data_IF_218120005263
#
_entry.id   IF_218120005263
#
_cell.length_a   1.000
_cell.length_b   1.000
_cell.length_c   1.000
_cell.angle_alpha   90.00
_cell.angle_beta   90.00
_cell.angle_gamma   90.00
#
_symmetry.space_group_name_H-M   'P 1'
#
loop_
_entity.id
_entity.type
_entity.pdbx_description
1 polymer ?
#
# COMPACT_ATOMS: atom_id res chain seq x y z
N UNK A 1 5.98 -3.98 18.50
CA UNK A 1 7.22 -3.91 18.85
C UNK A 1 7.87 -4.47 18.35
N UNK A 2 8.94 -4.25 17.04
CA UNK A 2 9.81 -4.61 16.08
C UNK A 2 10.46 -5.43 16.98
N UNK A 3 10.49 -6.72 16.57
CA UNK A 3 12.20 -8.10 17.19
C UNK A 3 13.09 -7.60 17.05
N UNK A 4 13.97 -8.17 17.88
CA UNK A 4 15.47 -8.13 17.60
C UNK A 4 16.05 -8.49 15.80
N UNK A 5 16.52 -7.89 15.22
CA UNK A 5 17.18 -8.24 13.80
C UNK A 5 15.94 -7.97 13.06
N UNK A 6 15.00 -7.51 13.40
CA UNK A 6 13.79 -7.40 11.98
C UNK A 6 14.22 -6.18 10.80
N UNK A 7 13.57 -6.40 9.93
CA UNK A 7 14.49 -6.27 9.04
C UNK A 7 12.57 -5.65 8.17
N UNK A 8 12.89 -3.98 7.63
CA UNK A 8 11.77 -3.56 7.12
C UNK A 8 11.97 -3.21 5.60
N UNK A 9 11.05 -3.63 4.52
CA UNK A 9 10.85 -2.86 3.42
C UNK A 9 9.91 -1.79 3.48
N UNK A 10 10.66 -0.36 2.53
CA UNK A 10 9.74 0.44 2.77
C UNK A 10 9.63 0.92 1.14
N UNK A 11 8.65 0.34 0.63
CA UNK A 11 7.75 0.42 -0.09
C UNK A 11 6.94 1.52 -1.28
N UNK A 12 6.46 2.37 -0.31
CA UNK A 12 5.63 3.92 -0.35
C UNK A 12 5.82 4.44 0.48
N UNK A 13 5.45 5.89 -0.49
CA UNK A 13 5.46 7.10 1.16
C UNK A 13 4.17 7.67 0.79
N UNK A 14 3.47 7.12 1.13
CA UNK A 14 1.61 7.99 0.60
C UNK A 14 1.86 9.40 1.27
N UNK A 15 2.09 9.61 2.68
CA UNK A 15 2.12 10.40 3.61
C UNK A 15 2.68 11.65 2.95
N UNK A 16 4.03 11.39 2.24
CA UNK A 16 4.54 12.61 1.24
C UNK A 16 3.46 13.03 0.11
N UNK A 17 2.70 12.36 -0.33
CA UNK A 17 1.98 12.51 -1.54
C UNK A 17 0.84 13.13 -1.11
N UNK A 18 0.69 13.21 0.26
CA UNK A 18 -0.78 13.65 1.22
C UNK A 18 -0.35 14.98 1.66
N UNK A 19 0.63 15.20 1.94
CA UNK A 19 1.07 16.63 3.00
C UNK A 19 1.14 17.66 1.83
N UNK A 20 0.19 18.53 2.33
CA UNK A 20 0.14 20.10 1.62
C UNK A 20 1.26 20.63 1.46
N UNK A 21 2.47 20.76 2.28
CA UNK A 21 3.63 21.11 2.04
C UNK A 21 4.74 20.46 1.36
N UNK A 22 4.25 19.10 1.22
CA UNK A 22 5.53 18.27 0.38
C UNK A 22 5.16 17.90 -1.01
N UNK A 23 6.45 18.41 -1.78
CA UNK A 23 5.81 18.15 -3.49
C UNK A 23 5.48 16.77 -3.61
N UNK A 24 5.25 15.98 -2.78
CA UNK A 24 5.07 14.47 -3.56
C UNK A 24 7.09 13.34 -3.64
N UNK A 25 7.98 14.22 -3.46
CA UNK A 25 9.49 13.51 -3.59
C UNK A 25 9.46 13.40 -2.00
N UNK A 26 9.11 13.75 -1.46
CA UNK A 26 9.48 13.58 -0.34
C UNK A 26 8.68 13.24 1.16
N UNK A 27 9.11 12.51 1.53
CA UNK A 27 8.21 11.84 3.07
C UNK A 27 9.18 11.60 3.84
N UNK A 28 9.82 12.51 4.74
CA UNK A 28 10.76 12.61 6.23
C UNK A 28 9.64 11.98 7.13
N UNK A 29 10.20 11.33 8.12
CA UNK A 29 10.21 10.46 9.21
C UNK A 29 11.12 10.19 10.31
N UNK A 30 10.81 10.52 11.78
CA UNK A 30 11.87 10.50 12.76
C UNK A 30 11.64 9.07 13.15
N UNK A 31 12.87 8.46 13.17
CA UNK A 31 13.67 7.09 13.59
C UNK A 31 14.41 7.18 14.93
N UNK A 32 13.85 6.53 15.88
CA UNK A 32 14.87 6.22 16.90
C UNK A 32 15.81 5.51 16.74
N UNK A 33 17.28 6.37 16.54
CA UNK A 33 18.43 5.77 16.04
C UNK A 33 19.35 4.49 17.38
N UNK A 34 18.94 4.93 18.62
CA UNK A 34 19.29 4.46 19.88
C UNK A 34 18.57 2.74 19.41
N UNK A 35 17.09 2.86 19.39
CA UNK A 35 16.54 1.80 19.41
C UNK A 35 16.95 0.80 18.16
N UNK A 36 16.89 1.12 17.30
CA UNK A 36 17.53 0.76 15.75
C UNK A 36 18.71 0.07 15.48
N UNK A 37 19.55 0.68 16.36
CA UNK A 37 20.98 -0.15 16.57
C UNK A 37 21.02 -1.07 17.86
N UNK A 38 20.35 -1.05 19.07
CA UNK A 38 20.08 -2.21 19.72
C UNK A 38 19.90 -3.14 19.72
N UNK A 39 18.19 -3.01 18.96
CA UNK A 39 17.97 -4.17 18.17
C UNK A 39 18.51 -4.55 16.72
N UNK A 40 19.29 -4.18 16.24
CA UNK A 40 19.88 -4.49 15.24
C UNK A 40 19.09 -4.48 13.46
N UNK A 41 18.05 -3.44 13.87
CA UNK A 41 16.99 -3.11 12.97
C UNK A 41 17.54 -2.66 10.99
N UNK A 42 17.22 -3.25 10.72
CA UNK A 42 17.79 -3.06 8.79
C UNK A 42 16.12 -2.33 8.23
N UNK A 43 16.36 -1.50 8.03
CA UNK A 43 15.57 -0.46 6.79
C UNK A 43 16.27 -0.10 5.32
N UNK A 44 15.06 -1.05 4.28
CA UNK A 44 15.89 -0.75 2.86
C UNK A 44 14.68 -0.42 1.91
N UNK A 45 14.81 0.49 1.33
CA UNK A 45 14.29 1.21 0.33
C UNK A 45 14.05 0.02 -0.85
N UNK A 46 12.58 -0.14 -1.56
CA UNK A 46 12.30 -0.85 -2.01
C UNK A 46 11.90 0.15 -3.66
N UNK A 47 12.22 -0.36 -5.12
CA UNK A 47 11.79 0.76 -6.03
C UNK A 47 11.41 -0.67 -6.70
N UNK A 48 9.84 -0.52 -7.57
CA UNK A 48 9.38 -1.58 -8.11
C UNK A 48 10.21 -1.28 -9.93
N UNK A 49 11.09 -0.62 -10.02
CA UNK A 49 11.48 0.08 -11.33
C UNK A 49 12.80 -1.06 -11.66
N UNK A 50 13.76 -1.23 -10.33
CA UNK A 50 14.66 -1.81 -10.34
C UNK A 50 14.33 -3.73 -10.43
N UNK A 51 13.29 -3.98 -10.90
CA UNK A 51 12.93 -5.31 -10.50
C UNK A 51 11.96 -5.72 -11.66
N UNK A 52 12.08 -5.44 -12.96
CA UNK A 52 11.43 -5.62 -14.35
C UNK A 52 11.29 -7.10 -14.00
N UNK A 53 9.80 -7.47 -14.70
CA UNK A 53 9.32 -8.89 -14.37
C UNK A 53 8.39 -8.87 -13.35
N UNK A 54 8.57 -8.53 -12.35
CA UNK A 54 7.86 -8.72 -10.76
C UNK A 54 6.81 -8.57 -11.14
N UNK A 55 6.07 -7.76 -11.86
CA UNK A 55 4.69 -7.05 -12.04
C UNK A 55 4.11 -8.26 -12.61
N UNK A 56 4.16 -8.58 -13.76
CA UNK A 56 4.08 -10.09 -14.30
C UNK A 56 4.19 -11.63 -13.93
N UNK A 57 5.35 -11.63 -13.26
CA UNK A 57 5.29 -12.93 -12.47
C UNK A 57 4.08 -12.52 -10.97
N UNK A 58 4.05 -11.60 -10.90
CA UNK A 58 3.12 -11.24 -9.50
C UNK A 58 1.68 -11.51 -10.17
N UNK A 59 1.20 -10.88 -11.48
CA UNK A 59 -0.34 -10.79 -12.04
C UNK A 59 -0.37 -12.32 -12.21
N UNK A 60 0.49 -13.02 -12.70
CA UNK A 60 -0.01 -14.82 -12.69
C UNK A 60 -0.02 -14.89 -11.80
N UNK A 61 0.59 -15.36 -10.47
CA UNK A 61 0.63 -15.85 -9.12
C UNK A 61 -0.24 -15.66 -8.62
N UNK A 62 -0.90 -14.31 -8.63
CA UNK A 62 -2.01 -13.79 -7.83
C UNK A 62 -3.52 -14.10 -8.38
N UNK A 63 -3.56 -14.81 -9.70
CA UNK A 63 -4.25 -14.96 -10.73
C UNK A 63 -4.93 -16.38 -10.48
N UNK A 64 -3.83 -17.15 -10.45
CA UNK A 64 -3.87 -18.52 -9.67
C UNK A 64 -4.09 -19.10 -8.54
N UNK A 65 -3.76 -18.10 -7.59
CA UNK A 65 -3.82 -18.11 -5.86
C UNK A 65 -5.71 -17.47 -5.82
N UNK A 66 -5.97 -16.53 -6.43
CA UNK A 66 -7.60 -16.11 -6.92
C UNK A 66 -8.09 -17.50 -7.22
N UNK A 67 -8.30 -17.98 -8.34
CA UNK A 67 -8.99 -18.85 -9.03
C UNK A 67 -9.45 -20.41 -7.87
N UNK A 68 -8.18 -20.78 -7.66
CA UNK A 68 -7.62 -21.64 -7.16
C UNK A 68 -8.56 -21.67 -5.32
N UNK A 69 -8.80 -20.49 -5.06
CA UNK A 69 -9.28 -19.91 -3.74
C UNK A 69 -8.07 -20.02 -2.53
N UNK A 70 -6.91 -20.08 -2.56
CA UNK A 70 -6.24 -20.32 -1.80
C UNK A 70 -5.91 -18.75 -0.96
N UNK A 71 -6.16 -17.68 -1.39
CA UNK A 71 -6.15 -16.36 -1.06
C UNK A 71 -7.46 -15.71 -1.93
N UNK A 72 -7.94 -14.56 -0.72
CA UNK A 72 -9.16 -13.95 -0.81
C UNK A 72 -8.45 -12.33 -1.47
N UNK A 73 -9.26 -11.64 -2.20
CA UNK A 73 -8.77 -10.10 -2.37
C UNK A 73 -10.25 -9.15 -1.83
N UNK A 74 -9.57 -9.03 -0.61
CA UNK A 74 -11.16 -8.18 0.38
C UNK A 74 -11.06 -6.90 -0.40
N UNK A 75 -12.27 -6.43 -0.79
CA UNK A 75 -12.57 -5.35 -1.53
C UNK A 75 -14.16 -4.65 -1.05
N UNK A 76 -14.29 -3.89 -1.37
CA UNK A 76 -15.60 -2.70 -1.05
C UNK A 76 -16.21 -2.51 -2.37
N UNK A 77 -17.13 -2.57 -3.11
CA UNK A 77 -17.84 -1.72 -4.04
C UNK A 77 -18.87 -1.02 -3.76
N UNK A 78 -18.63 0.08 -4.62
CA UNK A 78 -19.13 1.50 -4.02
C UNK A 78 -20.04 1.72 -5.76
N UNK A 79 -21.47 1.68 -5.72
CA UNK A 79 -21.69 2.00 -6.72
C UNK A 79 -21.98 3.57 -7.15
N UNK A 80 -22.06 4.02 -8.35
CA UNK A 80 -22.36 5.20 -8.97
C UNK A 80 -21.06 6.39 -8.69
N UNK A 81 -20.64 6.49 -9.83
CA UNK A 81 -19.38 7.64 -10.18
C UNK A 81 -20.04 8.75 -9.15
N UNK A 82 -20.54 9.31 -8.85
CA UNK A 82 -21.01 10.44 -8.04
C UNK A 82 -20.56 10.00 -6.63
N UNK A 83 -20.17 8.87 -6.07
CA UNK A 83 -20.00 8.62 -4.44
C UNK A 83 -18.68 8.53 -4.92
N UNK A 84 -17.26 8.28 -5.88
CA UNK A 84 -16.03 8.36 -5.67
C UNK A 84 -15.48 9.60 -5.25
N UNK A 85 -16.19 10.72 -4.96
CA UNK A 85 -15.36 11.64 -4.00
C UNK A 85 -15.66 11.32 -2.20
N UNK A 86 -16.71 10.95 -2.31
CA UNK A 86 -17.21 10.45 -0.41
C UNK A 86 -16.34 8.88 -0.62
N UNK A 87 -15.96 8.20 -0.94
CA UNK A 87 -15.28 7.06 -0.82
C UNK A 87 -13.87 7.38 -0.92
N UNK A 88 -13.09 8.05 -1.61
CA UNK A 88 -11.84 8.68 -1.60
C UNK A 88 -11.04 8.59 0.07
N UNK A 89 -12.61 9.99 0.30
CA UNK A 89 -12.68 10.75 1.55
C UNK A 89 -12.36 9.57 2.70
N UNK A 90 -13.23 8.87 2.29
CA UNK A 90 -13.47 7.85 3.58
C UNK A 90 -12.23 6.69 3.39
N UNK A 91 -11.96 6.26 2.75
CA UNK A 91 -10.70 5.57 2.23
C UNK A 91 -9.51 6.29 3.26
N UNK A 92 -9.27 7.54 3.01
CA UNK A 92 -8.78 8.29 3.99
C UNK A 92 -8.80 8.07 5.63
N UNK A 93 -10.15 8.42 5.76
CA UNK A 93 -10.38 7.98 6.96
C UNK A 93 -10.42 6.71 7.35
N UNK A 94 -9.55 5.69 6.96
CA UNK A 94 -9.89 4.50 7.29
C UNK A 94 -10.79 3.77 7.20
N UNK A 95 -11.96 4.09 7.02
CA UNK A 95 -13.54 3.62 6.87
C UNK A 95 -13.63 2.18 6.27
N UNK A 96 -12.92 2.12 5.39
CA UNK A 96 -12.85 0.40 4.24
C UNK A 96 -11.83 -0.34 4.52
N UNK A 97 -12.21 -1.52 4.70
CA UNK A 97 -11.19 -2.69 4.60
C UNK A 97 -11.03 -3.32 3.53
N UNK A 98 -9.59 -2.86 2.89
CA UNK A 98 -9.51 -3.39 1.48
C UNK A 98 -9.44 -2.29 0.10
N UNK A 99 -9.52 -2.81 -0.76
CA UNK A 99 -9.35 -1.73 -1.83
C UNK A 99 -11.02 -1.50 -2.58
N UNK A 100 -10.68 -0.05 -2.60
CA UNK A 100 -12.39 0.20 -2.62
C UNK A 100 -12.33 0.87 -4.07
N UNK A 101 -13.79 -0.09 -4.89
CA UNK A 101 -14.03 0.09 -5.95
C UNK A 101 -14.84 0.67 -6.16
N UNK A 102 -15.05 1.69 -7.56
CA UNK A 102 -16.05 2.73 -7.94
C UNK A 102 -16.82 2.11 -8.99
N UNK A 103 -18.28 1.16 -9.04
CA UNK A 103 -18.66 1.00 -10.13
C UNK A 103 -19.79 1.95 -10.52
N UNK A 104 -19.09 1.65 -12.30
CA UNK A 104 -19.44 2.66 -13.45
C UNK A 104 -20.68 1.79 -13.45
N UNK A 105 -22.33 2.80 -13.92
CA UNK A 105 -23.43 2.51 -14.39
C UNK A 105 -22.64 2.49 -15.88
N UNK A 106 -23.22 0.55 -15.92
CA UNK A 106 -23.03 0.11 -17.15
C UNK A 106 -24.44 0.91 -18.21
N UNK A 107 -24.22 1.34 -19.42
CA UNK A 107 -25.24 1.57 -20.04
C UNK A 107 -25.42 0.45 -21.19
#
# INVERSE_FOLDING_TARGET
>A
MARRGARFALVGALAGQLAPHLDGDSAPVEIDTFRAIAQGITLRGYSGRDHPGVAEEWAERFGDWLRSGAISFPHVRIPGIERARRALQELFEGRHFGTVVVELSSH
#
